data_IF_659725067754
#
_entry.id   IF_659725067754
#
_cell.length_a   1.000
_cell.length_b   1.000
_cell.length_c   1.000
_cell.angle_alpha   90.00
_cell.angle_beta   90.00
_cell.angle_gamma   90.00
#
_symmetry.space_group_name_H-M   'P 1'
#
loop_
_entity.id
_entity.type
_entity.pdbx_description
1 polymer ?
#
# COMPACT_ATOMS: atom_id res chain seq x y z
N UNK A 1 29.13 31.89 -2.50
CA UNK A 1 28.19 30.40 -2.16
C UNK A 1 27.15 31.64 -2.47
N UNK A 2 25.91 31.36 -3.67
CA UNK A 2 24.74 32.24 -4.17
C UNK A 2 23.58 32.02 -3.07
N UNK A 3 22.26 32.32 -2.68
CA UNK A 3 21.57 32.03 -2.14
C UNK A 3 20.78 30.77 -2.41
N UNK A 4 21.10 30.04 -3.86
CA UNK A 4 20.56 29.27 -4.53
C UNK A 4 21.10 28.39 -4.11
N UNK A 5 22.42 28.13 -4.06
CA UNK A 5 23.37 26.83 -3.62
C UNK A 5 23.32 26.21 -2.37
N UNK A 6 23.09 27.77 -1.59
CA UNK A 6 22.68 27.47 0.23
C UNK A 6 21.72 26.35 0.31
N UNK A 7 20.47 27.65 -0.32
CA UNK A 7 19.39 26.80 -0.90
C UNK A 7 19.21 25.17 -1.12
N UNK A 8 19.76 25.06 -1.79
CA UNK A 8 19.98 23.65 -2.41
C UNK A 8 20.42 22.43 -1.49
N UNK A 9 21.51 23.15 -1.11
CA UNK A 9 22.27 22.49 -0.08
C UNK A 9 21.58 21.95 1.29
N UNK A 10 20.85 23.26 1.84
CA UNK A 10 20.20 23.13 2.91
C UNK A 10 19.09 22.04 2.66
N UNK A 11 18.59 22.30 1.47
CA UNK A 11 17.46 21.47 1.71
C UNK A 11 17.62 19.67 1.03
N UNK A 12 18.76 19.52 0.67
CA UNK A 12 19.96 18.18 0.56
C UNK A 12 20.05 17.79 1.81
N UNK A 13 20.90 18.55 2.88
CA UNK A 13 21.40 18.20 3.90
C UNK A 13 19.66 17.91 4.95
N UNK A 14 18.61 18.75 4.77
CA UNK A 14 17.04 18.60 5.14
C UNK A 14 16.76 16.95 4.64
N UNK A 15 16.77 16.69 3.98
CA UNK A 15 16.22 14.92 3.47
C UNK A 15 16.99 14.61 3.36
N UNK A 16 18.49 14.35 3.73
CA UNK A 16 19.18 13.32 4.06
C UNK A 16 19.38 13.25 5.95
N UNK A 17 19.12 14.11 6.29
CA UNK A 17 18.88 13.91 7.73
C UNK A 17 17.14 13.51 8.20
N UNK A 18 16.52 13.23 7.27
CA UNK A 18 15.21 12.62 7.34
C UNK A 18 15.52 11.69 7.23
N UNK A 19 15.78 11.12 6.02
CA UNK A 19 16.06 9.51 5.34
C UNK A 19 16.73 8.76 6.77
N UNK A 20 17.91 9.63 6.99
CA UNK A 20 18.06 8.81 8.51
C UNK A 20 17.84 8.68 9.61
N UNK A 21 17.05 10.11 10.08
CA UNK A 21 15.66 9.36 11.07
C UNK A 21 14.58 8.37 10.69
N UNK A 22 14.32 8.65 9.56
CA UNK A 22 13.61 7.22 9.32
C UNK A 22 14.30 5.58 9.45
N UNK A 23 14.86 5.71 8.87
CA UNK A 23 16.30 4.50 8.69
C UNK A 23 16.64 4.04 10.31
N UNK A 24 16.80 5.31 11.19
CA UNK A 24 16.85 4.80 12.63
C UNK A 24 15.99 4.17 13.13
N UNK A 25 14.68 4.92 12.75
CA UNK A 25 13.55 4.35 13.60
C UNK A 25 12.97 2.68 13.18
N UNK A 26 13.29 2.52 11.44
CA UNK A 26 13.17 1.61 11.20
C UNK A 26 13.60 0.17 11.58
N UNK A 27 14.45 0.25 11.21
CA UNK A 27 16.08 -0.17 11.78
C UNK A 27 15.36 -0.91 13.55
N UNK A 28 14.33 -0.63 13.88
CA UNK A 28 14.11 -1.25 15.30
C UNK A 28 12.74 -1.80 15.05
N UNK A 29 12.17 -2.08 13.65
CA UNK A 29 10.96 -2.70 13.33
C UNK A 29 11.70 -4.53 13.64
N UNK A 30 10.17 -4.47 13.69
CA UNK A 30 10.06 -6.02 15.07
C UNK A 30 8.70 -6.78 14.04
N UNK A 31 8.34 -8.29 14.29
CA UNK A 31 6.93 -8.83 14.24
C UNK A 31 6.10 -8.33 15.22
N UNK A 32 5.15 -7.62 14.90
CA UNK A 32 4.05 -7.35 15.41
C UNK A 32 3.92 -8.55 17.07
N UNK A 33 3.30 -7.94 17.93
CA UNK A 33 2.34 -8.79 18.87
C UNK A 33 1.24 -9.64 17.95
N UNK A 34 0.62 -10.03 18.79
CA UNK A 34 -0.55 -10.86 19.08
C UNK A 34 -2.03 -10.21 18.31
N UNK A 35 -1.70 -9.18 18.88
CA UNK A 35 -2.56 -7.64 18.27
C UNK A 35 -2.31 -7.49 16.94
N UNK A 36 -1.91 -7.99 16.30
CA UNK A 36 -1.48 -7.69 14.97
C UNK A 36 -1.48 -5.71 14.73
N UNK A 37 -1.09 -4.86 15.62
CA UNK A 37 -1.33 -3.64 15.10
C UNK A 37 0.22 -2.88 15.08
N UNK A 38 -0.13 -1.71 14.13
CA UNK A 38 1.30 -1.06 14.01
C UNK A 38 2.31 -1.31 15.17
N UNK A 39 3.27 -1.60 14.88
CA UNK A 39 4.58 -1.59 15.82
C UNK A 39 4.69 -0.26 16.08
N UNK A 40 5.68 0.10 17.21
CA UNK A 40 6.16 1.27 17.44
C UNK A 40 6.83 2.43 16.79
N UNK A 41 7.43 1.51 15.59
CA UNK A 41 8.25 2.12 15.11
C UNK A 41 7.44 2.34 13.52
N UNK A 42 6.31 2.01 13.36
CA UNK A 42 5.72 2.00 12.42
C UNK A 42 5.12 3.60 12.77
N UNK A 43 4.56 3.57 13.60
CA UNK A 43 3.74 4.57 15.03
C UNK A 43 4.86 6.01 14.66
N UNK A 44 6.48 5.51 15.05
CA UNK A 44 6.83 6.37 15.35
C UNK A 44 7.41 7.63 13.83
N UNK A 45 7.83 6.82 13.08
CA UNK A 45 7.75 7.18 11.50
C UNK A 45 5.95 7.69 11.27
N UNK A 46 4.93 7.23 11.54
CA UNK A 46 3.86 8.00 10.68
C UNK A 46 4.19 9.56 11.96
N UNK A 47 4.47 9.50 13.25
CA UNK A 47 4.07 10.70 13.99
C UNK A 47 5.52 11.95 13.47
N UNK A 48 6.49 11.19 12.48
CA UNK A 48 7.77 11.96 11.77
C UNK A 48 7.15 12.85 10.50
N UNK A 49 6.50 11.45 10.17
CA UNK A 49 5.47 12.15 8.66
C UNK A 49 4.59 13.34 8.91
N UNK A 50 3.88 13.36 10.15
CA UNK A 50 2.63 14.53 10.41
C UNK A 50 3.13 15.47 11.17
N UNK A 51 4.54 15.44 11.94
CA UNK A 51 5.45 16.77 12.04
C UNK A 51 5.67 17.51 10.85
N UNK A 52 6.28 16.58 10.06
CA UNK A 52 7.25 16.93 8.85
C UNK A 52 5.80 18.01 8.22
N UNK A 53 4.74 17.43 7.66
CA UNK A 53 4.21 17.57 7.01
C UNK A 53 2.93 18.80 7.56
N UNK A 54 2.77 18.88 8.61
CA UNK A 54 2.44 20.26 9.79
C UNK A 54 3.13 21.37 9.99
N UNK A 55 4.53 21.24 9.66
CA UNK A 55 5.27 22.35 10.01
C UNK A 55 4.97 23.29 8.98
N UNK A 56 4.85 24.45 9.57
CA UNK A 56 5.03 25.78 9.37
C UNK A 56 5.43 26.44 8.33
N UNK A 57 6.96 26.44 8.21
CA UNK A 57 7.75 26.83 7.66
C UNK A 57 8.46 25.92 6.38
N UNK A 58 7.14 25.17 5.60
CA UNK A 58 7.80 24.43 4.43
C UNK A 58 7.13 25.13 3.11
N UNK A 59 6.72 26.37 3.83
CA UNK A 59 6.50 27.19 2.27
C UNK A 59 7.58 28.32 1.92
N UNK A 60 8.19 28.68 2.98
CA UNK A 60 8.79 29.90 3.07
C UNK A 60 9.74 29.42 2.59
N UNK A 61 10.37 28.26 1.85
CA UNK A 61 11.54 27.62 1.09
C UNK A 61 12.09 27.82 -0.05
N UNK A 62 11.38 28.33 -0.86
CA UNK A 62 11.29 29.47 -2.52
C UNK A 62 10.12 29.59 -2.35
N UNK A 63 9.72 30.56 -2.95
CA UNK A 63 8.64 31.60 -4.11
C UNK A 63 8.52 31.09 -5.26
N UNK A 64 9.26 29.95 -5.50
CA UNK A 64 9.71 29.20 -7.20
C UNK A 64 9.74 27.74 -7.00
N UNK A 65 9.41 26.89 -5.37
CA UNK A 65 9.78 25.22 -5.55
C UNK A 65 8.02 25.08 -5.04
N UNK A 66 7.56 24.27 -6.56
CA UNK A 66 6.60 23.38 -6.39
C UNK A 66 6.42 22.41 -5.24
N UNK A 67 5.46 23.35 -4.48
CA UNK A 67 4.89 22.48 -3.36
C UNK A 67 4.68 20.98 -3.65
N UNK A 68 4.25 20.47 -4.77
CA UNK A 68 4.04 19.13 -5.18
C UNK A 68 5.07 18.28 -5.00
N UNK A 69 6.32 18.80 -5.69
CA UNK A 69 7.54 18.15 -5.70
C UNK A 69 8.03 17.73 -4.54
N UNK A 70 7.60 18.69 -3.02
CA UNK A 70 8.51 18.67 -1.97
C UNK A 70 7.56 17.39 -1.36
N UNK A 71 6.58 17.82 -1.39
CA UNK A 71 5.84 16.01 -1.09
C UNK A 71 5.86 15.05 -1.47
N UNK A 72 6.26 15.10 -2.93
CA UNK A 72 7.11 13.88 -3.27
C UNK A 72 8.14 13.49 -2.93
N UNK A 73 9.36 14.10 -2.91
CA UNK A 73 10.45 14.14 -1.47
C UNK A 73 10.01 14.03 -0.26
N UNK A 74 9.03 14.42 0.14
CA UNK A 74 8.81 13.81 1.95
C UNK A 74 8.28 12.63 1.57
N UNK A 75 7.41 12.17 1.01
CA UNK A 75 6.79 10.55 0.50
C UNK A 75 8.40 9.56 0.31
N UNK A 76 9.18 9.84 -0.08
CA UNK A 76 10.05 9.43 -1.02
C UNK A 76 11.12 9.19 -0.22
N UNK A 77 11.21 9.32 0.71
CA UNK A 77 12.19 9.93 1.97
C UNK A 77 11.59 9.39 3.33
N UNK A 78 10.32 9.22 3.54
CA UNK A 78 9.70 8.70 4.70
C UNK A 78 8.64 7.52 4.34
N UNK A 79 7.78 7.90 3.74
CA UNK A 79 6.41 7.26 3.33
C UNK A 79 7.05 5.60 2.71
N UNK A 80 7.95 5.89 1.48
CA UNK A 80 8.23 5.19 1.13
C UNK A 80 8.98 3.62 1.65
N UNK A 81 9.93 4.24 2.26
CA UNK A 81 10.75 3.44 3.42
C UNK A 81 9.66 2.54 4.15
N UNK A 82 9.06 3.64 5.31
CA UNK A 82 7.95 2.83 5.72
C UNK A 82 6.87 1.82 5.09
N UNK A 83 6.95 2.25 3.59
CA UNK A 83 5.91 1.15 3.61
C UNK A 83 6.68 -0.82 3.01
N UNK A 84 7.76 -0.15 2.38
CA UNK A 84 8.79 -1.21 2.64
C UNK A 84 9.24 -2.32 3.85
N UNK A 85 9.37 -1.32 5.04
CA UNK A 85 9.71 -1.67 6.35
C UNK A 85 8.53 -2.88 6.84
N UNK A 86 7.16 -2.39 6.84
CA UNK A 86 5.98 -2.83 6.88
C UNK A 86 5.95 -4.34 6.26
N UNK A 87 6.26 -4.47 4.69
CA UNK A 87 6.68 -5.54 3.88
C UNK A 87 7.37 -6.24 4.43
N UNK A 88 8.67 -5.79 4.82
CA UNK A 88 9.52 -6.91 5.43
C UNK A 88 9.26 -7.68 6.44
N UNK A 89 8.56 -6.45 7.34
CA UNK A 89 8.08 -7.48 8.65
C UNK A 89 7.33 -8.43 8.13
N UNK A 90 6.59 -8.62 7.24
CA UNK A 90 5.24 -8.89 7.07
C UNK A 90 5.65 -10.57 6.22
N UNK A 91 6.82 -10.50 5.78
CA UNK A 91 7.65 -11.32 5.00
C UNK A 91 8.19 -12.14 6.36
N UNK A 92 8.14 -11.92 7.65
CA UNK A 92 8.64 -12.49 8.86
C UNK A 92 7.36 -13.28 9.44
N UNK A 93 6.21 -12.84 9.09
CA UNK A 93 5.27 -13.81 9.83
C UNK A 93 4.77 -14.93 8.71
N UNK A 94 4.26 -15.86 9.49
CA UNK A 94 4.57 -17.25 9.57
C UNK A 94 2.82 -17.82 9.14
N UNK A 95 1.61 -16.85 9.25
CA UNK A 95 0.52 -17.21 9.21
C UNK A 95 -0.02 -15.91 8.19
N UNK A 96 -1.15 -16.09 6.83
CA UNK A 96 -0.91 -15.26 5.51
C UNK A 96 -2.20 -14.70 6.03
N UNK A 97 -3.15 -14.64 7.13
CA UNK A 97 -4.39 -14.15 8.06
C UNK A 97 -3.13 -13.16 8.69
N UNK A 98 -2.28 -13.37 9.30
CA UNK A 98 -1.96 -12.50 10.41
C UNK A 98 -0.68 -11.56 9.82
N UNK A 99 0.13 -11.63 8.42
CA UNK A 99 0.32 -10.79 7.34
C UNK A 99 -0.70 -9.66 6.82
N UNK A 100 -1.87 -10.50 6.62
CA UNK A 100 -3.21 -9.41 5.97
C UNK A 100 -3.58 -8.70 6.96
N UNK A 101 -4.40 -9.30 7.58
CA UNK A 101 -4.56 -8.71 9.20
C UNK A 101 -3.40 -7.08 9.47
N UNK A 102 -1.89 -8.12 9.93
CA UNK A 102 -1.56 -6.89 10.11
C UNK A 102 -0.61 -5.42 9.08
N UNK A 103 -1.03 -5.75 7.58
CA UNK A 103 -0.84 -5.07 6.53
C UNK A 103 -1.71 -4.16 6.44
N UNK A 104 -3.36 -4.35 6.85
CA UNK A 104 -4.28 -3.79 6.70
C UNK A 104 -4.03 -2.76 7.78
N UNK A 105 -3.59 -3.37 9.05
CA UNK A 105 -3.78 -1.69 9.86
C UNK A 105 -2.72 -1.15 9.26
N UNK A 106 -1.88 -1.32 9.04
CA UNK A 106 -0.44 -0.70 9.07
C UNK A 106 -1.09 0.79 8.05
N UNK A 107 -1.54 0.10 6.71
CA UNK A 107 -2.34 0.24 5.44
C UNK A 107 -3.21 1.96 6.40
N UNK A 108 -4.20 1.30 6.88
CA UNK A 108 -5.17 2.19 7.47
C UNK A 108 -4.72 3.22 8.17
N UNK A 109 -3.39 3.22 8.61
CA UNK A 109 -2.95 4.22 9.40
C UNK A 109 -2.08 5.41 9.05
N UNK A 110 -1.34 4.58 8.08
CA UNK A 110 -1.12 5.70 6.48
C UNK A 110 -2.37 6.50 6.16
N UNK A 111 -3.31 5.91 5.34
CA UNK A 111 -4.67 6.20 5.02
C UNK A 111 -5.14 7.39 5.64
N UNK A 112 -5.13 7.26 6.91
CA UNK A 112 -5.56 8.34 8.36
C UNK A 112 -4.87 9.33 8.21
N UNK A 113 -3.67 9.61 7.99
CA UNK A 113 -2.69 10.50 8.20
C UNK A 113 -3.41 11.37 6.74
N UNK A 114 -2.79 10.51 5.40
CA UNK A 114 -2.39 10.71 4.19
C UNK A 114 -3.59 11.68 3.48
N UNK A 115 -5.23 11.23 4.01
CA UNK A 115 -6.30 12.05 3.83
C UNK A 115 -6.49 13.27 3.84
N UNK A 116 -5.48 13.94 4.81
CA UNK A 116 -5.47 15.05 5.69
C UNK A 116 -4.84 16.34 4.76
N UNK A 117 -4.14 15.39 3.97
CA UNK A 117 -3.17 16.94 3.09
C UNK A 117 -3.17 16.71 1.58
N UNK A 118 -2.86 17.62 1.05
CA UNK A 118 -2.91 17.55 -0.36
C UNK A 118 -2.05 17.12 -1.05
N UNK A 119 -1.88 16.43 -2.50
CA UNK A 119 -0.69 16.22 -3.28
C UNK A 119 -0.95 14.73 -2.96
N UNK A 120 -1.54 14.04 -1.86
CA UNK A 120 -1.32 12.47 -1.71
C UNK A 120 -2.49 11.48 -2.56
N UNK A 121 -3.21 12.02 -3.50
CA UNK A 121 -3.63 11.41 -4.57
C UNK A 121 -3.41 10.19 -4.92
N UNK A 122 -1.97 10.26 -5.49
CA UNK A 122 -1.38 8.71 -5.99
C UNK A 122 -0.90 7.72 -4.70
N UNK A 123 -0.75 8.42 -3.89
CA UNK A 123 -0.03 7.75 -2.95
C UNK A 123 -1.85 6.74 -2.02
N UNK A 124 -2.71 7.75 -1.83
CA UNK A 124 -4.03 7.30 -1.20
C UNK A 124 -4.58 5.92 -2.24
N UNK A 125 -4.35 6.24 -3.89
CA UNK A 125 -4.93 5.30 -4.73
C UNK A 125 -3.93 3.86 -4.66
N UNK A 126 -2.71 3.81 -4.62
CA UNK A 126 -1.81 2.90 -4.09
C UNK A 126 -1.60 2.12 -2.77
N UNK A 127 -2.27 3.18 -1.79
CA UNK A 127 -2.59 2.44 -0.88
C UNK A 127 -4.14 1.61 -0.72
N UNK A 128 -4.83 1.96 -1.67
CA UNK A 128 -6.07 1.78 -1.58
C UNK A 128 -6.04 0.31 -2.31
N UNK A 129 -5.35 0.62 -3.48
CA UNK A 129 -5.50 -1.21 -4.21
C UNK A 129 -4.63 -2.47 -3.48
N UNK A 130 -3.78 -1.57 -2.63
CA UNK A 130 -3.10 -2.38 -1.60
C UNK A 130 -3.92 -3.37 -0.48
N UNK A 131 -4.91 -2.12 -0.02
CA UNK A 131 -6.29 -2.60 0.92
C UNK A 131 -6.86 -3.66 0.53
N UNK A 132 -7.52 -3.04 -1.16
CA UNK A 132 -8.11 -4.19 -1.78
C UNK A 132 -7.57 -5.60 -1.89
N UNK A 133 -6.33 -5.80 -2.03
CA UNK A 133 -5.62 -6.78 -2.04
C UNK A 133 -5.57 -7.93 -0.94
N UNK A 134 -5.56 -7.24 0.24
CA UNK A 134 -5.43 -7.85 1.50
C UNK A 134 -6.99 -8.39 1.99
N UNK A 135 -7.79 -7.29 1.37
CA UNK A 135 -8.76 -8.10 1.72
C UNK A 135 -9.88 -8.87 1.19
N UNK A 136 -8.81 -9.52 -0.39
CA UNK A 136 -9.63 -10.44 -0.95
C UNK A 136 -8.58 -11.58 -0.53
N UNK A 137 -7.99 -11.69 0.19
CA UNK A 137 -7.36 -12.29 0.92
C UNK A 137 -7.51 -13.06 1.69
N UNK A 138 -7.85 -12.14 3.22
CA UNK A 138 -8.47 -11.92 3.85
C UNK A 138 -10.62 -13.21 3.67
N UNK A 139 -10.57 -12.67 2.65
CA UNK A 139 -12.33 -13.24 2.36
C UNK A 139 -11.96 -14.30 1.51
N UNK A 140 -11.39 -14.61 0.88
CA UNK A 140 -10.69 -16.19 0.10
C UNK A 140 -10.43 -16.69 1.41
N UNK A 141 -9.47 -16.50 1.81
CA UNK A 141 -9.25 -18.19 3.37
C UNK A 141 -9.65 -17.82 4.18
N UNK A 142 -10.50 -16.91 4.43
CA UNK A 142 -11.63 -17.32 5.74
C UNK A 142 -13.08 -17.89 5.03
N UNK A 143 -13.15 -17.48 3.87
CA UNK A 143 -14.64 -18.18 3.09
C UNK A 143 -13.84 -20.01 2.80
N UNK A 144 -12.79 -20.12 2.68
CA UNK A 144 -12.49 -21.40 2.62
C UNK A 144 -12.41 -22.51 4.04
N UNK A 145 -11.92 -21.44 5.04
CA UNK A 145 -12.09 -22.05 5.91
C UNK A 145 -13.34 -22.61 6.51
N UNK A 146 -14.29 -21.63 6.54
CA UNK A 146 -15.99 -21.71 7.13
C UNK A 146 -16.28 -22.93 5.70
N UNK A 147 -16.06 -23.19 4.24
CA UNK A 147 -16.45 -23.85 3.62
C UNK A 147 -15.67 -25.40 3.80
N UNK A 148 -14.70 -25.67 4.26
CA UNK A 148 -13.97 -26.57 4.91
C UNK A 148 -14.84 -27.11 5.95
N UNK A 149 -15.01 -26.55 7.20
CA UNK A 149 -15.71 -26.59 8.45
C UNK A 149 -16.67 -27.38 8.27
N UNK A 150 -17.74 -27.08 7.43
CA UNK A 150 -18.70 -27.47 7.10
C UNK A 150 -18.70 -28.67 6.08
N UNK A 151 -17.56 -28.72 5.12
CA UNK A 151 -18.16 -30.04 4.68
C UNK A 151 -18.55 -29.52 3.24
N UNK A 152 -18.26 -28.11 3.01
CA UNK A 152 -19.32 -27.63 1.89
C UNK A 152 -18.03 -27.56 0.79
N UNK A 153 -17.05 -27.67 0.96
CA UNK A 153 -15.44 -26.89 -0.11
C UNK A 153 -15.46 -27.43 -1.61
N UNK A 154 -16.14 -28.89 -1.40
CA UNK A 154 -16.36 -29.86 -3.16
C UNK A 154 -17.58 -29.28 -3.48
N UNK A 155 -18.60 -29.23 -2.85
CA UNK A 155 -19.72 -28.60 -3.18
C UNK A 155 -19.78 -27.38 -4.26
N UNK A 156 -18.70 -26.33 -3.38
CA UNK A 156 -18.23 -24.58 -3.68
C UNK A 156 -17.92 -24.70 -5.24
N UNK A 157 -16.43 -25.61 -4.99
CA UNK A 157 -15.61 -26.38 -5.98
C UNK A 157 -16.35 -26.47 -7.52
N UNK A 158 -17.24 -27.24 -7.04
CA UNK A 158 -18.19 -28.00 -8.29
C UNK A 158 -19.01 -27.02 -8.97
N UNK A 159 -19.69 -26.27 -7.83
CA UNK A 159 -20.52 -24.47 -8.28
C UNK A 159 -20.14 -23.80 -9.07
N UNK A 160 -18.55 -23.26 -8.82
CA UNK A 160 -17.43 -22.54 -9.36
C UNK A 160 -17.16 -22.95 -11.17
N UNK A 161 -16.94 -24.24 -10.61
CA UNK A 161 -16.45 -25.02 -12.36
C UNK A 161 -17.53 -24.60 -12.91
N UNK A 162 -18.54 -25.20 -12.35
CA UNK A 162 -20.22 -25.27 -13.74
C UNK A 162 -19.92 -23.42 -13.97
N UNK A 163 -20.16 -22.56 -13.04
CA UNK A 163 -20.20 -20.82 -13.56
C UNK A 163 -19.22 -20.58 -14.39
N UNK A 164 -18.00 -20.99 -14.22
CA UNK A 164 -16.97 -20.64 -15.31
C UNK A 164 -17.37 -21.10 -16.45
N UNK A 165 -17.79 -22.84 -16.67
CA UNK A 165 -18.46 -23.37 -17.85
C UNK A 165 -19.17 -22.88 -18.64
N UNK A 166 -20.49 -22.13 -18.06
CA UNK A 166 -21.32 -21.50 -18.45
C UNK A 166 -21.42 -20.11 -19.24
N UNK A 167 -20.19 -19.51 -18.48
CA UNK A 167 -19.42 -18.18 -18.90
C UNK A 167 -18.24 -18.43 -19.98
N UNK A 168 -17.70 -20.17 -20.12
CA UNK A 168 -17.47 -20.10 -21.47
C UNK A 168 -18.00 -20.40 -22.60
N UNK A 169 -19.26 -21.46 -22.28
CA UNK A 169 -20.47 -21.83 -23.34
C UNK A 169 -20.77 -20.58 -23.98
N UNK A 170 -21.24 -19.13 -23.38
CA UNK A 170 -22.13 -18.49 -23.57
C UNK A 170 -20.80 -17.70 -24.48
N UNK A 171 -19.67 -17.71 -24.11
CA UNK A 171 -18.57 -16.80 -25.05
C UNK A 171 -18.46 -17.34 -26.10
N UNK A 172 -18.42 -18.60 -26.15
CA UNK A 172 -18.50 -19.57 -27.32
C UNK A 172 -19.42 -19.48 -28.67
N UNK A 173 -20.86 -19.84 -27.72
CA UNK A 173 -22.10 -19.47 -28.01
C UNK A 173 -22.02 -18.13 -29.25
N UNK A 174 -21.89 -17.29 -28.17
CA UNK A 174 -21.67 -15.60 -28.81
C UNK A 174 -20.97 -15.38 -30.21
N UNK A 175 -19.43 -16.07 -30.32
CA UNK A 175 -18.94 -16.13 -31.09
C UNK A 175 -19.35 -17.52 -32.26
N UNK A 176 -20.16 -17.97 -31.93
CA UNK A 176 -20.75 -19.30 -33.46
C UNK A 176 -22.02 -18.29 -33.85
N UNK A 177 -22.69 -17.35 -32.94
CA UNK A 177 -23.91 -16.90 -33.80
C UNK A 177 -23.63 -15.62 -34.34
N UNK A 178 -22.53 -14.84 -33.90
CA UNK A 178 -22.04 -13.68 -34.84
C UNK A 178 -20.99 -14.47 -36.15
N UNK A 179 -21.54 -14.67 -36.85
CA UNK A 179 -21.35 -15.62 -38.44
C UNK A 179 -20.16 -14.36 -39.14
N UNK A 180 -18.93 -13.77 -38.31
CA UNK A 180 -17.84 -13.59 -38.79
C UNK A 180 -16.45 -14.10 -38.62
N UNK A 181 -16.01 -14.16 -40.49
CA UNK A 181 -14.83 -14.56 -40.25
C UNK A 181 -13.61 -13.29 -40.18
N UNK A 182 -12.60 -13.89 -39.39
CA UNK A 182 -11.13 -12.95 -39.57
C UNK A 182 -11.53 -11.81 -38.29
N UNK A 183 -10.36 -11.91 -37.58
CA UNK A 183 -8.88 -12.17 -37.36
C UNK A 183 -8.36 -12.58 -36.42
N UNK A 184 -7.45 -13.14 -36.23
CA UNK A 184 -6.03 -13.47 -35.37
C UNK A 184 -5.44 -12.52 -35.64
N UNK A 185 -5.05 -11.28 -34.15
CA UNK A 185 -4.05 -10.68 -33.68
C UNK A 185 -3.24 -11.11 -32.90
N UNK A 186 -2.09 -11.68 -32.93
CA UNK A 186 -0.39 -11.39 -32.16
C UNK A 186 -0.83 -11.12 -30.66
#
# INVERSE_FOLDING_TARGET
MCCRDLHELCSNMFFSSVSSATQRILANARVPDYDLLPVNSVNQTLLLLRDILESPNYGTLSVNTDKREIYNKIFQHILDPLIQSIQLVCSNLDDFLDVSVYMLNCLNSIRSILILYQYTDKKLEMIKAQIEANEDVLVSEQASQVLDKTDMLDLYTKAMAHEINQINIRVVGDRLLTGTPGFRLI
#
